data_IF_018089257965
#
_entry.id   IF_018089257965
#
_cell.length_a   1.000
_cell.length_b   1.000
_cell.length_c   1.000
_cell.angle_alpha   90.00
_cell.angle_beta   90.00
_cell.angle_gamma   90.00
#
_symmetry.space_group_name_H-M   'P 1'
#
loop_
_entity.id
_entity.type
_entity.pdbx_description
1 polymer ?
#
# COMPACT_ATOMS: atom_id res chain seq x y z
N UNK A 1 -19.98 1.17 65.90
CA UNK A 1 -20.97 0.62 65.71
C UNK A 1 -21.40 -0.35 64.55
N UNK A 2 -20.81 -1.41 63.94
CA UNK A 2 -20.77 -2.52 64.55
C UNK A 2 -20.18 -3.93 63.59
N UNK A 3 -19.46 -4.34 64.13
CA UNK A 3 -19.19 -5.51 63.20
C UNK A 3 -19.45 -6.64 64.00
N UNK A 4 -20.08 -7.53 63.78
CA UNK A 4 -19.50 -9.40 63.71
C UNK A 4 -19.41 -10.09 62.53
N UNK A 5 -19.26 -11.38 63.20
CA UNK A 5 -17.92 -11.81 63.11
C UNK A 5 -16.90 -12.84 62.18
N UNK A 6 -16.03 -13.56 62.30
CA UNK A 6 -15.60 -14.50 61.19
C UNK A 6 -15.69 -15.96 62.01
N UNK A 7 -15.24 -17.10 61.42
CA UNK A 7 -14.52 -18.58 61.34
C UNK A 7 -15.56 -19.31 61.47
N UNK A 8 -14.59 -20.92 60.95
CA UNK A 8 -14.87 -21.31 59.79
C UNK A 8 -15.47 -22.67 59.50
N UNK A 9 -15.53 -23.57 58.31
CA UNK A 9 -15.90 -25.11 58.39
C UNK A 9 -14.93 -25.39 57.29
N UNK A 10 -14.42 -26.47 57.52
CA UNK A 10 -13.30 -27.22 56.70
C UNK A 10 -13.27 -28.80 56.09
N UNK A 11 -13.23 -28.75 54.80
CA UNK A 11 -13.10 -30.59 54.36
C UNK A 11 -13.94 -30.88 53.02
N UNK A 12 -13.04 -30.86 52.05
CA UNK A 12 -13.73 -31.78 50.96
C UNK A 12 -13.38 -31.85 49.69
N UNK A 13 -11.60 -32.42 49.34
CA UNK A 13 -11.41 -32.70 47.97
C UNK A 13 -12.72 -33.16 47.37
N UNK A 14 -12.70 -33.26 46.05
CA UNK A 14 -12.25 -34.42 44.84
C UNK A 14 -11.60 -33.58 43.66
N UNK A 15 -10.52 -34.54 43.43
CA UNK A 15 -9.54 -34.72 41.96
C UNK A 15 -10.57 -35.14 40.98
N UNK A 16 -10.07 -33.91 39.78
CA UNK A 16 -10.69 -34.23 38.56
C UNK A 16 -9.55 -34.58 37.48
N UNK A 17 -8.87 -35.58 37.41
CA UNK A 17 -7.83 -35.79 36.20
C UNK A 17 -7.71 -35.67 34.95
N UNK A 18 -6.82 -34.87 34.15
CA UNK A 18 -6.90 -34.60 33.20
C UNK A 18 -6.59 -36.08 32.19
N UNK A 19 -7.04 -35.85 30.56
CA UNK A 19 -6.92 -36.74 29.90
C UNK A 19 -5.46 -36.50 29.48
N UNK A 20 -4.76 -37.60 29.64
CA UNK A 20 -3.16 -37.89 29.00
C UNK A 20 -3.29 -38.08 27.38
N UNK A 21 -2.93 -37.42 26.53
CA UNK A 21 -2.68 -37.78 25.25
C UNK A 21 -1.33 -38.71 24.76
N UNK A 22 -1.52 -40.12 24.26
CA UNK A 22 -1.11 -40.87 24.42
C UNK A 22 0.40 -40.72 22.86
N UNK A 23 1.33 -40.76 23.51
CA UNK A 23 2.41 -40.81 22.79
C UNK A 23 2.57 -42.74 22.22
N UNK A 24 2.40 -42.07 20.77
CA UNK A 24 2.99 -43.98 19.97
C UNK A 24 4.44 -43.72 19.93
N UNK A 25 5.26 -45.04 20.65
CA UNK A 25 6.38 -45.14 20.10
C UNK A 25 6.84 -46.36 19.55
N UNK A 26 7.53 -46.42 18.11
CA UNK A 26 8.00 -47.31 17.18
C UNK A 26 9.24 -46.70 16.86
N UNK A 27 10.55 -46.85 17.87
CA UNK A 27 11.41 -47.78 16.63
C UNK A 27 12.55 -47.14 15.97
N UNK A 28 13.34 -46.30 15.53
CA UNK A 28 14.25 -46.80 16.10
C UNK A 28 14.99 -48.52 15.39
N UNK A 29 15.59 -48.48 14.38
CA UNK A 29 16.57 -49.13 13.93
C UNK A 29 17.15 -48.48 12.80
N UNK A 30 18.26 -48.87 12.21
CA UNK A 30 19.69 -48.99 11.41
C UNK A 30 20.57 -47.90 11.79
N UNK A 31 21.57 -47.99 12.54
CA UNK A 31 23.19 -47.55 12.30
C UNK A 31 23.76 -47.86 10.92
N UNK A 32 24.48 -46.88 10.96
CA UNK A 32 25.84 -47.39 9.92
C UNK A 32 25.98 -48.30 8.93
N UNK A 33 26.48 -47.70 7.72
CA UNK A 33 28.05 -47.78 7.13
C UNK A 33 28.67 -47.18 5.74
N UNK A 34 29.08 -46.14 5.97
CA UNK A 34 29.74 -45.52 4.97
C UNK A 34 29.59 -45.64 3.17
N UNK A 35 29.27 -44.37 2.80
CA UNK A 35 30.89 -43.84 2.16
C UNK A 35 30.90 -41.97 1.79
N UNK A 36 31.86 -42.05 2.02
CA UNK A 36 32.58 -40.58 1.67
C UNK A 36 32.06 -40.22 0.07
N UNK A 37 31.79 -39.35 -0.54
CA UNK A 37 32.29 -38.40 -1.88
C UNK A 37 31.68 -37.62 -2.48
N UNK A 38 31.67 -36.02 -2.60
CA UNK A 38 31.21 -35.25 -3.63
C UNK A 38 30.36 -34.29 -3.06
N UNK A 39 30.94 -33.55 -1.80
CA UNK A 39 31.13 -31.88 -2.33
C UNK A 39 31.45 -31.50 -3.76
N UNK A 40 30.40 -30.83 -4.32
CA UNK A 40 30.68 -29.69 -5.11
C UNK A 40 29.75 -28.70 -5.72
N UNK A 41 29.76 -27.95 -5.24
CA UNK A 41 29.38 -26.54 -5.85
C UNK A 41 27.88 -26.36 -5.97
N UNK A 42 27.02 -25.14 -5.66
CA UNK A 42 28.36 -23.45 -5.51
C UNK A 42 26.69 -23.20 -4.49
N UNK A 43 27.15 -22.01 -3.40
CA UNK A 43 26.21 -21.02 -2.76
C UNK A 43 26.72 -19.86 -2.49
N UNK A 44 26.26 -19.07 -3.43
CA UNK A 44 26.98 -17.93 -3.66
C UNK A 44 26.43 -17.23 -2.54
N UNK A 45 26.52 -16.94 -0.99
CA UNK A 45 26.62 -15.99 -0.51
C UNK A 45 27.20 -15.14 0.07
N UNK A 46 27.21 -13.83 -0.96
CA UNK A 46 28.12 -12.42 -0.30
C UNK A 46 28.43 -12.07 0.64
N UNK A 47 28.90 -12.24 2.11
CA UNK A 47 29.19 -11.46 3.00
C UNK A 47 30.27 -10.88 3.07
N UNK A 48 30.36 -9.71 2.55
CA UNK A 48 31.39 -8.53 2.68
C UNK A 48 31.98 -8.84 4.45
N UNK A 49 33.20 -9.17 4.92
CA UNK A 49 33.69 -8.89 5.76
C UNK A 49 35.38 -7.79 5.01
N UNK A 50 34.99 -7.00 5.91
CA UNK A 50 36.02 -6.02 5.62
C UNK A 50 37.53 -6.61 7.04
N UNK A 51 38.71 -7.03 6.03
CA UNK A 51 39.91 -7.50 6.72
C UNK A 51 40.47 -6.04 6.77
N UNK A 52 40.98 -5.42 7.99
CA UNK A 52 42.22 -4.60 7.76
C UNK A 52 43.38 -5.12 8.43
N UNK A 53 44.26 -5.48 7.27
CA UNK A 53 45.58 -5.52 7.77
C UNK A 53 46.07 -4.41 8.28
N UNK A 54 46.43 -3.84 9.70
CA UNK A 54 47.68 -3.35 9.96
C UNK A 54 49.21 -3.70 9.82
N UNK A 55 49.88 -3.35 8.93
CA UNK A 55 51.33 -3.90 8.88
C UNK A 55 51.89 -2.17 9.72
N UNK A 56 52.79 -2.42 10.32
CA UNK A 56 53.11 -1.49 10.89
C UNK A 56 54.86 -1.36 10.65
N UNK A 57 55.37 0.02 9.87
CA UNK A 57 56.46 -0.23 9.47
C UNK A 57 57.29 0.54 10.46
N UNK A 58 58.56 0.51 11.07
CA UNK A 58 59.30 1.30 12.23
C UNK A 58 59.80 2.11 12.12
N UNK A 59 59.24 3.51 11.13
CA UNK A 59 59.69 4.76 11.08
C UNK A 59 58.73 6.20 10.96
N UNK A 60 57.34 5.87 11.85
CA UNK A 60 57.21 6.76 12.29
C UNK A 60 56.95 7.86 11.62
N UNK A 61 56.10 7.71 10.52
CA UNK A 61 54.75 8.69 9.05
C UNK A 61 53.88 7.84 8.93
N UNK A 62 52.64 8.06 8.97
CA UNK A 62 51.48 7.83 8.05
C UNK A 62 51.50 8.72 6.86
N UNK A 63 52.03 7.79 5.63
CA UNK A 63 51.09 8.45 4.32
C UNK A 63 50.22 7.32 3.86
N UNK A 64 48.99 7.65 2.86
CA UNK A 64 48.38 6.84 2.51
C UNK A 64 47.96 7.22 1.01
N UNK A 65 48.76 5.59 0.40
CA UNK A 65 49.19 5.23 -0.84
C UNK A 65 48.44 4.69 -1.66
N UNK A 66 47.44 5.08 -2.47
CA UNK A 66 46.77 3.51 -3.57
C UNK A 66 47.79 3.52 -4.05
N UNK A 67 47.96 2.63 -4.62
CA UNK A 67 48.90 2.17 -5.85
C UNK A 67 47.83 1.02 -6.84
N UNK A 68 47.87 1.52 -8.20
CA UNK A 68 46.61 0.87 -9.13
C UNK A 68 47.96 0.04 -9.86
N UNK A 69 47.70 -1.51 -9.79
CA UNK A 69 48.40 -2.37 -10.43
C UNK A 69 47.37 -2.71 -11.34
N UNK A 70 48.02 -2.38 -13.37
CA UNK A 70 47.17 -2.54 -14.09
C UNK A 70 46.73 -4.21 -14.53
N UNK A 71 45.73 -4.08 -15.15
CA UNK A 71 45.59 -5.18 -15.93
C UNK A 71 44.51 -4.85 -17.09
N UNK A 72 44.79 -4.78 -18.37
CA UNK A 72 43.61 -4.92 -18.94
C UNK A 72 43.12 -6.25 -19.80
N UNK A 73 41.42 -6.04 -19.28
CA UNK A 73 40.77 -6.44 -19.67
C UNK A 73 39.46 -6.18 -20.77
N UNK A 74 39.27 -5.87 -21.56
CA UNK A 74 38.48 -4.85 -22.82
C UNK A 74 37.06 -5.32 -22.18
N UNK A 75 36.79 -4.42 -21.26
CA UNK A 75 35.54 -4.13 -21.25
C UNK A 75 34.86 -2.84 -22.34
N UNK A 76 34.19 -3.22 -23.17
CA UNK A 76 33.26 -1.90 -23.77
C UNK A 76 32.67 -0.84 -22.65
N UNK A 77 33.04 0.22 -23.02
CA UNK A 77 32.66 1.12 -21.82
C UNK A 77 31.00 1.02 -21.94
N UNK A 78 30.23 0.71 -20.74
CA UNK A 78 29.22 1.03 -20.75
C UNK A 78 28.86 2.14 -20.69
N UNK A 79 28.11 3.45 -21.33
CA UNK A 79 27.94 4.59 -21.43
C UNK A 79 27.16 4.78 -19.59
N UNK A 80 27.73 5.45 -18.77
CA UNK A 80 27.21 5.82 -18.08
C UNK A 80 25.65 6.85 -18.52
N UNK A 81 24.38 6.50 -19.08
CA UNK A 81 23.72 7.24 -19.20
C UNK A 81 22.82 7.73 -17.94
N UNK A 82 23.73 9.06 -17.67
CA UNK A 82 22.63 10.06 -17.09
C UNK A 82 21.53 10.55 -17.97
N UNK A 83 20.84 9.48 -18.20
CA UNK A 83 19.63 10.51 -19.06
C UNK A 83 18.71 11.30 -17.47
N UNK A 84 18.89 11.80 -17.01
CA UNK A 84 17.94 13.13 -17.01
C UNK A 84 16.95 13.64 -18.16
N UNK A 85 16.15 12.23 -18.17
CA UNK A 85 14.79 12.58 -19.01
C UNK A 85 13.61 12.90 -18.19
N UNK A 86 13.34 13.99 -18.62
CA UNK A 86 11.70 14.71 -17.82
C UNK A 86 10.79 13.64 -18.04
N UNK A 87 10.58 12.48 -17.58
CA UNK A 87 9.13 12.24 -17.78
C UNK A 87 7.97 13.11 -17.24
N UNK A 88 7.65 13.92 -18.04
CA UNK A 88 6.74 14.60 -17.70
C UNK A 88 5.62 15.05 -18.99
N UNK A 89 5.28 13.80 -19.43
CA UNK A 89 4.35 13.13 -20.07
C UNK A 89 3.30 12.85 -19.22
N UNK A 90 2.12 13.80 -19.03
CA UNK A 90 1.07 13.33 -18.01
C UNK A 90 0.77 12.35 -18.35
N UNK A 91 0.13 11.14 -18.23
CA UNK A 91 -0.16 10.17 -19.35
C UNK A 91 -1.48 9.69 -19.34
N UNK A 92 -1.94 10.41 -18.20
CA UNK A 92 -3.91 10.56 -18.18
C UNK A 92 -3.96 12.02 -18.16
N UNK A 93 -4.89 12.51 -19.51
CA UNK A 93 -5.59 13.75 -19.10
C UNK A 93 -5.95 14.21 -17.96
N UNK A 94 -5.84 14.81 -17.21
CA UNK A 94 -5.87 15.37 -16.09
C UNK A 94 -5.78 16.76 -16.07
N UNK A 95 -7.18 17.77 -15.82
CA UNK A 95 -7.20 19.28 -15.28
C UNK A 95 -6.94 19.51 -13.95
N UNK A 96 -5.68 20.41 -13.82
CA UNK A 96 -5.57 20.75 -12.47
C UNK A 96 -5.91 21.92 -11.78
N UNK A 97 -6.67 22.01 -10.91
CA UNK A 97 -7.56 23.64 -10.39
C UNK A 97 -6.52 23.82 -9.12
N UNK A 98 -5.72 25.01 -8.56
CA UNK A 98 -5.28 25.03 -7.88
C UNK A 98 -6.29 26.02 -6.78
N UNK A 99 -6.87 25.68 -6.05
CA UNK A 99 -7.95 26.31 -5.18
C UNK A 99 -7.45 27.49 -3.82
N UNK A 100 -6.61 26.78 -3.34
CA UNK A 100 -5.89 27.34 -2.69
C UNK A 100 -4.44 27.43 -2.52
N UNK A 101 -3.53 27.46 -1.79
CA UNK A 101 -1.70 27.21 -1.56
C UNK A 101 -1.63 26.04 -1.09
N UNK A 102 -2.75 25.47 -0.39
CA UNK A 102 -3.15 23.87 0.13
C UNK A 102 -3.91 23.05 -0.12
N UNK A 103 -4.40 23.69 -1.32
CA UNK A 103 -5.87 22.43 -2.02
C UNK A 103 -5.84 22.50 -3.19
N UNK A 104 -5.98 21.42 -3.52
CA UNK A 104 -5.98 21.10 -5.55
C UNK A 104 -7.12 20.13 -5.56
N UNK A 105 -7.50 20.44 -7.00
CA UNK A 105 -8.89 19.72 -7.65
C UNK A 105 -7.92 19.06 -8.71
N UNK A 106 -8.20 17.87 -8.73
CA UNK A 106 -7.91 17.59 -9.91
C UNK A 106 -8.94 16.48 -10.59
N UNK A 107 -8.76 16.25 -11.91
CA UNK A 107 -10.41 16.20 -12.91
C UNK A 107 -9.79 15.75 -13.83
N UNK A 108 -10.34 14.45 -14.32
CA UNK A 108 -9.87 13.70 -15.45
C UNK A 108 -10.87 12.45 -16.00
N UNK A 109 -11.04 12.07 -17.09
CA UNK A 109 -11.72 11.42 -17.37
C UNK A 109 -11.52 9.93 -18.52
N UNK A 110 -11.80 8.89 -18.25
CA UNK A 110 -11.74 7.96 -18.69
C UNK A 110 -13.22 7.05 -19.57
N UNK A 111 -13.00 7.53 -20.94
CA UNK A 111 -14.38 7.27 -21.76
C UNK A 111 -14.09 5.72 -21.91
N UNK A 112 -12.84 5.16 -22.78
CA UNK A 112 -12.28 4.34 -22.98
C UNK A 112 -10.88 4.04 -22.78
N UNK A 113 -9.99 2.56 -22.38
CA UNK A 113 -9.17 2.09 -22.14
C UNK A 113 -8.06 2.34 -23.70
N UNK A 114 -7.75 3.31 -23.70
CA UNK A 114 -6.93 3.49 -24.87
C UNK A 114 -5.04 2.88 -24.86
N UNK A 115 -4.15 2.97 -25.92
CA UNK A 115 -3.46 2.21 -25.59
C UNK A 115 -2.19 2.91 -24.94
N UNK A 116 -2.68 4.13 -24.24
CA UNK A 116 -1.68 4.75 -23.62
C UNK A 116 -1.91 4.68 -21.99
N UNK A 117 -3.56 4.35 -21.98
CA UNK A 117 -3.54 4.25 -20.24
C UNK A 117 -3.56 2.53 -20.17
N UNK A 118 -3.49 2.03 -21.34
CA UNK A 118 -3.07 0.65 -20.91
C UNK A 118 -2.18 0.11 -20.95
N UNK A 119 -0.80 0.89 -21.76
CA UNK A 119 0.22 0.50 -21.20
C UNK A 119 0.86 1.11 -19.71
N UNK A 120 0.08 2.08 -19.18
CA UNK A 120 -0.28 2.66 -17.93
C UNK A 120 -0.21 1.51 -17.06
N UNK A 121 -1.45 0.82 -17.11
CA UNK A 121 -1.99 -0.19 -16.38
C UNK A 121 -0.64 -1.16 -16.23
N UNK A 122 -0.29 -1.70 -17.63
CA UNK A 122 0.44 -3.25 -17.76
C UNK A 122 1.80 -1.93 -16.90
N UNK A 123 2.53 -1.03 -16.88
CA UNK A 123 3.82 -0.44 -16.32
C UNK A 123 3.47 -0.84 -14.93
N UNK A 124 2.46 -0.42 -14.49
CA UNK A 124 2.27 -0.26 -12.90
C UNK A 124 1.42 -1.37 -11.80
N UNK A 125 0.37 -2.01 -12.76
CA UNK A 125 -0.73 -3.54 -12.31
C UNK A 125 0.54 -4.01 -11.33
N UNK A 126 1.41 -4.81 -11.67
CA UNK A 126 2.13 -5.83 -10.96
C UNK A 126 2.51 -4.90 -9.15
N UNK A 127 2.97 -3.62 -9.36
CA UNK A 127 3.62 -3.30 -8.02
C UNK A 127 2.46 -2.14 -7.67
N UNK A 128 1.32 -1.73 -8.10
CA UNK A 128 -0.28 -2.02 -7.37
C UNK A 128 -0.83 -3.05 -6.28
N UNK A 129 -1.03 -4.15 -7.16
CA UNK A 129 -1.54 -5.15 -6.87
C UNK A 129 -0.61 -6.08 -5.92
N UNK A 130 1.08 -6.20 -5.99
CA UNK A 130 1.95 -7.10 -5.14
C UNK A 130 3.49 -6.57 -4.76
N UNK A 131 3.49 -4.83 -5.39
CA UNK A 131 4.67 -4.04 -4.89
C UNK A 131 6.06 -4.83 -5.55
N UNK A 132 6.71 -5.02 -5.45
CA UNK A 132 8.30 -5.33 -6.00
C UNK A 132 8.40 -6.83 -6.31
N UNK A 133 7.12 -7.70 -6.42
CA UNK A 133 7.27 -9.22 -6.58
C UNK A 133 7.70 -9.54 -8.12
N UNK A 134 8.05 -10.49 -8.06
CA UNK A 134 8.74 -11.12 -9.47
C UNK A 134 7.24 -11.43 -10.15
N UNK A 135 6.30 -11.61 -9.94
CA UNK A 135 5.19 -11.95 -10.87
C UNK A 135 5.09 -11.16 -12.33
N UNK A 136 4.28 -12.55 -12.86
CA UNK A 136 4.21 -11.84 -14.27
C UNK A 136 2.60 -11.12 -13.99
N UNK A 137 2.67 -10.05 -15.42
CA UNK A 137 1.70 -9.49 -15.58
C UNK A 137 0.17 -10.19 -16.04
N UNK A 138 0.62 -11.16 -16.69
CA UNK A 138 -1.21 -11.89 -16.72
C UNK A 138 -1.16 -13.06 -15.86
N UNK A 139 -0.48 -13.26 -14.90
CA UNK A 139 -0.71 -13.60 -13.45
C UNK A 139 -1.51 -12.97 -12.63
N UNK A 140 -1.03 -11.95 -12.60
CA UNK A 140 -1.72 -10.45 -11.39
C UNK A 140 -2.83 -10.12 -12.37
N UNK A 141 -2.92 -10.44 -13.71
CA UNK A 141 -4.66 -9.98 -14.18
C UNK A 141 -5.28 -11.07 -14.18
N UNK A 142 -5.00 -12.42 -13.97
CA UNK A 142 -5.62 -13.56 -13.78
C UNK A 142 -6.62 -13.55 -12.78
N UNK A 143 -5.26 -13.08 -11.17
CA UNK A 143 -5.82 -13.28 -9.83
C UNK A 143 -6.60 -11.80 -9.62
N UNK A 144 -6.56 -10.74 -10.29
CA UNK A 144 -6.94 -9.74 -10.32
C UNK A 144 -8.51 -9.89 -10.86
N UNK A 145 -8.91 -10.55 -12.14
CA UNK A 145 -10.02 -10.32 -12.74
C UNK A 145 -10.55 -11.69 -11.69
N UNK A 146 -10.35 -12.75 -11.44
CA UNK A 146 -10.95 -13.81 -10.02
C UNK A 146 -10.88 -12.99 -8.64
N UNK A 147 -10.63 -12.31 -8.21
CA UNK A 147 -11.00 -11.06 -7.23
C UNK A 147 -12.17 -10.46 -7.72
N UNK A 148 -12.80 -9.84 -8.62
CA UNK A 148 -13.44 -9.28 -8.97
C UNK A 148 -15.03 -10.27 -9.54
N UNK A 149 -14.65 -11.27 -10.08
CA UNK A 149 -15.89 -12.84 -10.20
C UNK A 149 -16.75 -12.43 -9.28
N UNK A 150 -15.83 -13.03 -8.16
CA UNK A 150 -17.10 -13.52 -6.97
C UNK A 150 -17.77 -11.82 -6.14
N UNK A 151 -17.51 -10.96 -6.82
CA UNK A 151 -18.34 -9.80 -6.15
C UNK A 151 -19.60 -9.86 -7.08
N UNK A 152 -20.52 -8.65 -5.92
CA UNK A 152 -21.53 -8.00 -6.61
C UNK A 152 -20.73 -6.43 -7.68
N UNK A 153 -21.74 -5.94 -8.31
CA UNK A 153 -21.64 -4.51 -8.83
C UNK A 153 -20.91 -3.98 -8.65
N UNK A 154 -21.47 -3.28 -7.37
CA UNK A 154 -20.88 -2.33 -6.25
C UNK A 154 -19.60 -2.34 -5.40
N UNK A 155 -19.16 -3.74 -5.54
CA UNK A 155 -18.11 -3.76 -4.83
C UNK A 155 -16.85 -3.73 -5.99
N UNK A 156 -17.17 -4.39 -7.91
CA UNK A 156 -16.28 -4.45 -8.02
C UNK A 156 -15.88 -3.09 -8.86
N UNK A 157 -17.01 -2.09 -8.96
CA UNK A 157 -16.70 -0.59 -8.77
C UNK A 157 -15.91 0.37 -7.78
N UNK A 158 -16.14 -0.44 -6.63
CA UNK A 158 -15.10 -0.10 -5.72
C UNK A 158 -13.68 -0.06 -6.91
N UNK A 159 -13.68 -1.53 -6.12
CA UNK A 159 -11.81 -2.59 -6.11
C UNK A 159 -11.40 -1.41 -7.50
N UNK A 160 -12.07 -1.46 -8.53
CA UNK A 160 -11.97 -0.88 -9.49
C UNK A 160 -11.64 0.49 -9.49
N UNK A 161 -12.51 1.64 -9.41
CA UNK A 161 -12.55 3.14 -8.48
C UNK A 161 -10.81 2.92 -7.73
N UNK A 162 -10.68 2.41 -6.97
CA UNK A 162 -9.53 2.25 -5.95
C UNK A 162 -8.26 2.22 -6.67
N UNK A 163 -8.42 1.25 -7.70
CA UNK A 163 -7.48 0.67 -8.55
C UNK A 163 -6.54 1.81 -9.33
N UNK A 164 -7.78 2.49 -10.01
CA UNK A 164 -7.68 3.52 -11.03
C UNK A 164 -6.85 5.24 -10.07
N UNK A 165 -7.35 5.40 -9.03
CA UNK A 165 -6.77 5.99 -8.25
C UNK A 165 -5.66 5.85 -7.55
N UNK A 166 -4.92 4.70 -7.44
CA UNK A 166 -3.48 4.34 -7.11
C UNK A 166 -2.80 4.69 -8.96
N UNK A 167 -3.16 4.06 -9.88
CA UNK A 167 -2.39 4.02 -10.82
C UNK A 167 -2.35 5.62 -11.20
N UNK A 168 -3.13 6.49 -10.92
CA UNK A 168 -3.04 8.09 -11.26
C UNK A 168 -2.43 8.23 -10.47
N UNK A 169 -2.32 8.02 -8.62
CA UNK A 169 -0.80 8.66 -8.36
C UNK A 169 0.21 7.68 -8.37
N UNK A 170 0.49 6.88 -8.69
CA UNK A 170 1.59 6.03 -9.44
C UNK A 170 2.52 7.03 -10.27
N UNK A 171 1.52 7.31 -11.29
CA UNK A 171 1.95 7.95 -13.05
C UNK A 171 2.30 9.49 -12.34
N UNK A 172 1.85 9.96 -11.16
CA UNK A 172 1.96 11.32 -10.71
C UNK A 172 3.50 11.41 -9.57
N UNK A 173 4.05 9.93 -9.62
CA UNK A 173 5.51 9.81 -8.61
C UNK A 173 4.83 9.73 -6.99
N UNK A 174 3.90 9.41 -6.84
CA UNK A 174 3.65 9.12 -5.24
C UNK A 174 4.59 7.58 -5.37
N UNK A 175 4.97 7.11 -4.51
CA UNK A 175 4.87 5.63 -3.51
C UNK A 175 3.95 4.83 -3.06
N UNK A 176 3.32 3.85 -3.32
CA UNK A 176 2.29 3.14 -2.36
C UNK A 176 3.12 2.59 -1.69
N UNK A 177 2.47 2.74 -0.45
CA UNK A 177 3.23 2.28 0.88
C UNK A 177 2.24 0.85 1.58
N UNK A 178 1.92 -0.01 0.77
CA UNK A 178 0.96 -0.66 0.77
C UNK A 178 0.99 -1.72 -0.19
N UNK A 179 0.01 -2.72 -0.20
CA UNK A 179 -0.20 -3.70 -1.37
C UNK A 179 -1.88 -3.78 -1.76
N UNK A 180 -2.42 -3.41 -2.72
CA UNK A 180 -3.59 -3.47 -3.29
C UNK A 180 -4.21 -4.74 -2.95
N UNK A 181 -3.59 -6.33 -3.08
CA UNK A 181 -4.45 -6.96 -2.66
C UNK A 181 -4.27 -7.08 -1.30
N UNK A 182 -5.16 -7.91 -0.21
CA UNK A 182 -5.17 -8.32 0.76
C UNK A 182 -4.67 -9.58 1.28
N UNK A 183 -3.13 -10.01 1.64
CA UNK A 183 -2.94 -11.25 1.64
C UNK A 183 -3.97 -12.55 3.09
N UNK A 184 -4.38 -12.10 3.59
CA UNK A 184 -5.13 -12.58 4.52
C UNK A 184 -7.13 -12.94 4.43
N UNK A 185 -7.83 -12.93 3.79
CA UNK A 185 -8.66 -13.32 3.05
C UNK A 185 -9.79 -12.63 1.63
N UNK A 186 -10.61 -13.04 1.45
CA UNK A 186 -11.34 -12.27 0.71
C UNK A 186 -12.52 -11.01 0.83
N UNK A 187 -12.28 -10.79 2.39
CA UNK A 187 -12.53 -9.26 2.60
C UNK A 187 -11.55 -8.20 2.59
N UNK A 188 -13.00 -7.08 2.70
CA UNK A 188 -12.42 -5.72 2.16
C UNK A 188 -11.72 -5.62 3.44
N UNK A 189 -10.73 -4.56 2.70
CA UNK A 189 -9.51 -4.03 3.75
C UNK A 189 -10.19 -3.26 4.82
N UNK A 190 -9.47 -3.50 6.31
CA UNK A 190 -10.43 -2.61 7.18
C UNK A 190 -8.97 -1.23 7.70
N UNK A 191 -9.47 -0.44 7.26
CA UNK A 191 -8.21 1.08 7.42
C UNK A 191 -8.81 1.81 5.97
N UNK A 192 -7.41 2.83 6.07
CA UNK A 192 -7.24 3.85 4.31
C UNK A 192 -7.70 2.79 3.47
N UNK A 193 -7.58 3.32 2.18
CA UNK A 193 -8.25 2.90 0.74
C UNK A 193 -6.42 2.85 -0.07
N UNK A 194 -5.83 3.92 0.96
CA UNK A 194 -4.90 3.92 0.70
C UNK A 194 -3.61 4.71 1.53
N UNK A 195 -2.92 4.26 1.52
CA UNK A 195 -1.13 5.29 2.59
C UNK A 195 -0.29 5.30 1.52
N UNK A 196 0.35 6.93 0.91
CA UNK A 196 1.39 6.94 0.02
C UNK A 196 2.36 8.21 0.81
N UNK A 197 3.58 7.87 0.45
CA UNK A 197 4.97 8.45 0.13
C UNK A 197 5.00 9.82 -1.30
N UNK A 198 5.44 10.51 -0.93
CA UNK A 198 5.98 11.51 -1.75
C UNK A 198 6.78 12.76 -1.43
N UNK A 199 7.93 13.10 -1.65
CA UNK A 199 9.26 14.43 -1.22
C UNK A 199 8.81 14.13 0.08
N UNK A 200 9.39 12.78 0.67
CA UNK A 200 9.89 12.84 2.32
C UNK A 200 7.82 13.09 3.05
N UNK A 201 7.06 13.09 2.62
CA UNK A 201 5.89 13.45 3.12
C UNK A 201 4.92 11.61 2.97
N UNK A 202 3.94 11.79 3.83
CA UNK A 202 3.11 10.86 3.58
C UNK A 202 1.76 11.55 3.40
N UNK A 203 0.81 10.77 3.00
CA UNK A 203 -0.43 11.11 2.30
C UNK A 203 -1.77 10.31 2.63
N UNK A 204 -2.83 10.15 3.43
CA UNK A 204 -3.69 9.23 3.43
C UNK A 204 -4.96 9.40 2.06
N UNK A 205 -4.86 8.18 1.59
CA UNK A 205 -6.22 8.27 0.24
C UNK A 205 -7.54 7.59 1.27
N UNK A 206 -8.47 8.01 0.91
CA UNK A 206 -10.00 7.36 0.84
C UNK A 206 -10.68 7.89 -0.25
N UNK A 207 -11.17 6.48 -0.68
CA UNK A 207 -12.41 6.54 -1.94
C UNK A 207 -13.53 6.63 -1.86
N UNK A 208 -14.25 7.23 -2.82
CA UNK A 208 -15.82 6.56 -3.02
C UNK A 208 -16.27 6.48 -4.37
N UNK A 209 -17.07 5.63 -4.58
CA UNK A 209 -17.25 5.35 -6.13
C UNK A 209 -18.88 5.20 -6.25
N UNK A 210 -19.66 5.21 -7.47
CA UNK A 210 -20.47 5.28 -7.60
C UNK A 210 -21.36 5.13 -9.06
N UNK A 211 -22.21 5.23 -9.56
CA UNK A 211 -22.92 4.96 -10.67
C UNK A 211 -23.83 6.05 -10.75
N UNK A 212 -23.95 6.63 -12.62
CA UNK A 212 -25.10 7.71 -12.87
C UNK A 212 -26.36 7.54 -12.70
N UNK A 213 -26.89 6.19 -12.55
CA UNK A 213 -28.08 5.25 -11.77
C UNK A 213 -28.23 5.83 -10.77
N UNK A 214 -27.43 6.21 -9.36
CA UNK A 214 -27.35 6.36 -8.54
C UNK A 214 -28.51 7.79 -8.58
N UNK A 215 -29.31 7.72 -7.34
CA UNK A 215 -30.14 8.64 -6.91
C UNK A 215 -28.98 10.26 -6.63
N UNK A 216 -29.10 11.04 -7.52
CA UNK A 216 -28.34 12.28 -6.84
C UNK A 216 -26.90 12.17 -6.35
N UNK A 217 -26.36 11.58 -7.49
CA UNK A 217 -24.63 11.18 -7.36
C UNK A 217 -24.03 12.14 -8.11
N UNK A 218 -23.21 12.50 -7.14
CA UNK A 218 -22.45 13.93 -7.71
C UNK A 218 -20.80 13.66 -7.32
N UNK A 219 -20.10 14.26 -7.70
CA UNK A 219 -18.12 14.12 -7.66
C UNK A 219 -18.46 14.91 -5.89
N UNK A 220 -18.79 15.57 -5.84
CA UNK A 220 -18.84 16.97 -4.61
C UNK A 220 -19.54 15.41 -3.27
N UNK A 221 -20.60 14.85 -3.36
CA UNK A 221 -20.75 14.19 -2.14
C UNK A 221 -19.84 13.25 -2.02
N UNK A 222 -19.57 12.36 -2.79
CA UNK A 222 -18.51 11.45 -2.62
C UNK A 222 -17.20 12.27 -2.01
N UNK A 223 -16.55 13.10 -2.67
CA UNK A 223 -15.52 13.78 -1.98
C UNK A 223 -15.88 14.35 -0.87
N UNK A 224 -16.96 14.46 -0.12
CA UNK A 224 -17.34 14.84 1.39
C UNK A 224 -17.44 13.32 2.24
N UNK A 225 -18.05 12.65 1.34
CA UNK A 225 -17.91 11.60 2.12
C UNK A 225 -16.36 10.60 2.49
N UNK A 226 -15.92 10.51 1.10
CA UNK A 226 -14.61 10.20 1.23
C UNK A 226 -13.79 11.01 2.84
N UNK A 227 -13.81 12.32 2.45
CA UNK A 227 -13.05 13.38 3.71
C UNK A 227 -13.80 13.02 5.28
N UNK A 228 -15.13 12.45 5.57
CA UNK A 228 -15.66 12.21 6.57
C UNK A 228 -14.99 11.14 7.19
N UNK A 229 -14.93 9.95 6.47
CA UNK A 229 -14.60 8.54 6.47
C UNK A 229 -13.50 8.98 7.34
N UNK A 230 -12.27 9.61 6.10
CA UNK A 230 -10.73 9.38 6.66
C UNK A 230 -10.79 10.35 8.30
N UNK A 231 -11.71 11.71 8.71
CA UNK A 231 -11.58 12.10 9.48
C UNK A 231 -12.10 11.47 10.55
N UNK A 232 -12.97 10.71 10.47
CA UNK A 232 -13.54 9.77 11.72
C UNK A 232 -12.63 8.60 12.08
N UNK A 233 -11.97 8.13 10.92
CA UNK A 233 -10.63 7.73 11.32
C UNK A 233 -9.29 7.59 11.74
N UNK A 234 -9.01 8.84 11.66
CA UNK A 234 -7.68 9.56 11.93
C UNK A 234 -8.15 9.86 14.16
N UNK A 235 -9.53 10.08 14.37
CA UNK A 235 -10.31 10.53 14.97
C UNK A 235 -10.55 10.05 15.80
N UNK A 236 -10.70 8.19 16.05
CA UNK A 236 -10.70 7.63 16.60
C UNK A 236 -12.30 7.09 16.90
N UNK A 237 -13.18 8.27 15.65
CA UNK A 237 -15.05 8.51 16.02
C UNK A 237 -15.48 7.35 14.32
N UNK A 238 -15.00 6.41 14.39
CA UNK A 238 -15.66 5.91 12.96
C UNK A 238 -16.57 4.61 13.70
N UNK A 239 -17.71 4.92 12.89
CA UNK A 239 -18.58 3.84 13.57
C UNK A 239 -18.34 2.36 12.92
N UNK A 240 -17.44 2.05 11.73
CA UNK A 240 -17.63 0.98 11.09
C UNK A 240 -16.89 0.10 11.75
N UNK A 241 -16.25 0.29 13.17
CA UNK A 241 -15.81 -0.75 14.31
C UNK A 241 -14.54 0.22 14.78
N UNK A 242 -14.41 -0.73 15.95
CA UNK A 242 -13.57 -0.16 17.18
C UNK A 242 -11.96 -0.25 16.44
N UNK A 243 -11.99 -1.08 15.21
CA UNK A 243 -10.90 -1.82 14.57
C UNK A 243 -9.76 -0.48 14.30
N UNK A 244 -8.15 -0.03 15.32
CA UNK A 244 -7.02 0.42 14.63
C UNK A 244 -6.94 0.64 13.32
N UNK A 245 -7.02 1.32 12.06
CA UNK A 245 -6.56 1.82 10.75
C UNK A 245 -5.38 1.12 10.49
N UNK A 246 -4.55 2.20 11.57
CA UNK A 246 -2.95 1.76 11.36
C UNK A 246 -2.39 0.71 11.69
N UNK A 247 -3.05 -0.48 12.17
CA UNK A 247 -2.60 -1.90 12.24
C UNK A 247 -2.57 -2.48 10.91
N UNK A 248 -3.42 -1.99 9.89
CA UNK A 248 -3.49 -2.63 8.98
C UNK A 248 -2.33 -1.99 8.05
N UNK A 249 -2.47 -0.57 7.96
CA UNK A 249 -1.70 0.34 7.34
C UNK A 249 0.01 -0.77 7.49
N UNK A 250 0.39 -0.53 9.29
CA UNK A 250 1.87 -0.65 9.62
C UNK A 250 1.81 -2.14 8.75
N UNK A 251 1.59 -3.56 9.07
CA UNK A 251 1.57 -4.93 8.32
C UNK A 251 1.74 -4.97 7.04
N UNK A 252 0.76 -3.70 5.95
CA UNK A 252 1.07 -3.44 4.71
C UNK A 252 2.50 -2.92 4.55
N UNK A 253 2.71 -1.52 4.94
CA UNK A 253 4.11 -1.28 4.87
C UNK A 253 5.39 -1.82 5.39
N UNK A 254 5.43 -2.96 6.23
CA UNK A 254 6.34 -3.82 6.90
C UNK A 254 6.52 -5.35 5.73
N UNK A 255 5.81 -5.26 4.81
CA UNK A 255 5.51 -6.24 3.81
C UNK A 255 7.24 -5.74 2.98
N UNK A 256 7.49 -6.83 2.79
CA UNK A 256 9.22 -6.52 2.35
C UNK A 256 9.02 -6.43 0.53
N UNK A 257 7.93 -6.55 -0.29
CA UNK A 257 7.79 -6.32 -1.66
C UNK A 257 7.12 -5.02 -1.53
N UNK A 258 6.90 -3.95 -0.60
CA UNK A 258 6.30 -2.77 -0.34
C UNK A 258 7.50 -1.96 -0.61
N UNK A 259 8.59 -2.50 0.31
CA UNK A 259 9.68 -1.76 0.36
C UNK A 259 9.47 -0.72 1.05
N UNK A 260 9.01 -0.44 2.24
CA UNK A 260 8.67 0.98 2.98
C UNK A 260 10.18 1.48 3.60
N UNK A 261 10.31 2.53 3.62
CA UNK A 261 11.40 2.93 4.60
C UNK A 261 11.47 2.79 6.00
N UNK A 262 12.11 2.53 6.61
CA UNK A 262 11.87 2.48 8.09
C UNK A 262 10.96 3.28 9.09
N UNK A 263 12.01 4.70 8.16
CA UNK A 263 11.21 6.05 9.08
C UNK A 263 10.12 6.05 8.93
N UNK A 264 9.25 5.66 7.73
CA UNK A 264 8.17 5.63 7.05
C UNK A 264 7.35 4.98 8.10
N UNK A 265 7.61 3.15 8.48
CA UNK A 265 7.41 2.53 9.18
C UNK A 265 7.19 2.51 10.38
N UNK A 266 8.02 3.33 11.20
CA UNK A 266 8.31 4.08 12.92
C UNK A 266 7.13 4.93 12.64
N UNK A 267 6.69 6.06 11.90
CA UNK A 267 5.67 6.79 11.94
C UNK A 267 4.35 5.82 11.98
N UNK A 268 4.02 5.07 11.35
CA UNK A 268 2.81 4.50 11.13
C UNK A 268 2.71 3.58 12.44
N UNK A 269 3.43 3.18 12.79
CA UNK A 269 3.90 2.38 13.92
C UNK A 269 3.49 3.31 15.71
N UNK A 270 3.97 4.59 15.39
CA UNK A 270 3.56 5.82 16.74
C UNK A 270 1.95 5.80 16.90
N UNK A 271 1.44 6.10 15.15
CA UNK A 271 -0.05 6.12 14.93
C UNK A 271 -0.88 5.10 15.88
N UNK A 272 0.31 4.23 15.32
CA UNK A 272 -1.03 2.68 15.42
C UNK A 272 -0.92 2.61 17.34
N UNK A 273 0.28 2.47 18.02
CA UNK A 273 0.41 2.99 19.82
C UNK A 273 -0.31 3.49 20.25
N UNK A 274 -0.50 4.62 19.44
CA UNK A 274 -1.05 5.98 20.00
C UNK A 274 -2.63 5.82 20.32
N UNK A 275 -3.23 5.45 19.04
CA UNK A 275 -4.49 5.25 18.59
C UNK A 275 -5.06 3.73 19.61
N UNK A 276 -3.64 3.06 20.06
CA UNK A 276 -4.32 1.67 21.20
C UNK A 276 -4.55 2.14 22.87
N UNK A 277 -3.72 3.24 22.71
CA UNK A 277 -4.03 4.08 23.96
C UNK A 277 -5.13 5.15 23.81
N UNK A 278 -5.56 5.13 23.03
CA UNK A 278 -7.07 6.01 22.69
C UNK A 278 -6.50 7.59 23.00
N UNK A 279 -5.08 8.07 22.48
CA UNK A 279 -4.81 8.94 21.61
C UNK A 279 -4.99 9.16 20.04
N UNK A 280 -5.69 10.11 19.79
CA UNK A 280 -6.56 10.27 18.64
C UNK A 280 -5.37 11.66 18.03
N UNK A 281 -5.19 11.65 16.19
CA UNK A 281 -4.37 12.19 15.59
C UNK A 281 -5.51 13.03 15.38
N UNK A 282 -5.74 14.51 14.77
CA UNK A 282 -6.41 15.23 13.90
C UNK A 282 -5.75 15.46 12.34
N UNK A 283 -7.41 15.38 11.78
CA UNK A 283 -7.24 15.42 9.98
C UNK A 283 -6.22 16.09 9.67
N UNK A 284 -6.28 17.43 9.82
CA UNK A 284 -5.10 18.61 10.08
C UNK A 284 -3.86 18.51 10.14
N UNK A 285 -3.18 17.06 10.70
CA UNK A 285 -2.28 16.73 10.32
C UNK A 285 -1.42 16.09 9.38
N UNK A 286 -2.15 15.49 8.71
CA UNK A 286 -1.86 14.87 7.62
C UNK A 286 -1.99 15.15 5.99
N UNK A 287 -1.29 14.93 5.48
CA UNK A 287 -1.78 15.75 3.86
C UNK A 287 -2.96 14.14 3.39
N UNK A 288 -4.24 14.94 2.55
CA UNK A 288 -4.84 14.31 2.34
C UNK A 288 -5.47 13.88 1.16
N UNK A 289 -6.13 13.11 0.14
CA UNK A 289 -6.37 12.63 -0.71
C UNK A 289 -7.66 11.91 -0.49
N UNK A 290 -8.80 13.14 -1.30
CA UNK A 290 -9.90 12.49 -1.65
C UNK A 290 -10.80 11.73 -2.70
N UNK A 291 -11.04 10.46 -3.29
CA UNK A 291 -11.14 10.18 -4.35
C UNK A 291 -12.45 9.88 -4.89
N UNK A 292 -12.62 10.22 -6.19
CA UNK A 292 -14.36 10.42 -6.36
C UNK A 292 -14.24 9.73 -7.86
N UNK A 293 -15.26 8.52 -7.90
CA UNK A 293 -15.28 8.07 -9.38
C UNK A 293 -16.87 7.66 -9.24
N UNK A 294 -16.85 8.35 -10.43
CA UNK A 294 -18.25 8.14 -11.15
C UNK A 294 -18.21 7.28 -12.61
N UNK A 295 -19.19 6.19 -12.20
CA UNK A 295 -19.00 5.51 -13.67
C UNK A 295 -20.44 5.63 -14.39
N UNK A 296 -20.45 5.63 -16.30
CA UNK A 296 -21.63 6.27 -16.90
C UNK A 296 -22.73 5.10 -17.31
N UNK A 297 -22.09 3.81 -16.60
CA UNK A 297 -22.68 2.84 -17.18
C UNK A 297 -23.07 2.28 -18.91
N UNK A 298 -21.74 3.38 -19.57
CA UNK A 298 -21.61 3.37 -20.82
C UNK A 298 -22.15 4.50 -21.70
N UNK A 299 -22.99 5.16 -21.58
CA UNK A 299 -23.66 6.21 -21.36
C UNK A 299 -22.93 8.14 -21.67
N UNK A 300 -21.79 7.47 -22.20
CA UNK A 300 -20.46 8.44 -21.92
C UNK A 300 -20.92 10.02 -22.36
N UNK A 301 -20.71 10.90 -21.36
CA UNK A 301 -21.02 11.96 -21.20
C UNK A 301 -19.59 12.55 -20.92
N UNK A 302 -19.18 13.43 -21.77
CA UNK A 302 -17.79 14.25 -21.23
C UNK A 302 -18.07 15.49 -20.93
N UNK A 303 -19.25 16.16 -20.53
CA UNK A 303 -19.52 17.05 -19.30
C UNK A 303 -19.93 16.64 -18.06
N UNK A 304 -19.70 15.41 -17.59
CA UNK A 304 -20.02 14.66 -16.81
C UNK A 304 -19.48 15.19 -15.05
N UNK A 305 -17.59 15.60 -15.57
CA UNK A 305 -16.95 15.73 -14.37
C UNK A 305 -16.82 17.40 -14.67
N UNK A 306 -17.35 18.36 -15.77
CA UNK A 306 -16.96 20.02 -16.18
C UNK A 306 -17.61 20.49 -14.90
N UNK A 307 -19.31 19.99 -14.36
CA UNK A 307 -19.50 20.64 -13.60
C UNK A 307 -19.21 21.26 -11.77
N UNK A 308 -17.86 20.37 -11.66
CA UNK A 308 -16.98 20.24 -10.31
C UNK A 308 -15.94 21.34 -10.50
N UNK A 309 -15.60 21.49 -12.04
CA UNK A 309 -14.94 22.39 -12.06
C UNK A 309 -15.00 23.32 -12.22
N UNK A 310 -16.25 23.86 -11.76
CA UNK A 310 -17.08 25.27 -11.98
C UNK A 310 -17.35 25.33 -10.14
N UNK A 311 -17.98 24.58 -9.54
CA UNK A 311 -18.53 24.04 -8.32
C UNK A 311 -17.48 23.14 -7.08
N UNK A 312 -16.69 24.21 -7.09
CA UNK A 312 -15.22 23.67 -6.32
C UNK A 312 -14.32 23.93 -5.09
N UNK A 313 -15.51 25.32 -4.69
CA UNK A 313 -15.53 26.11 -3.28
C UNK A 313 -15.10 25.16 -2.16
N UNK A 314 -16.28 24.31 -2.05
CA UNK A 314 -16.80 23.10 -0.93
C UNK A 314 -15.51 22.19 -0.40
N UNK A 315 -14.60 22.61 -1.34
CA UNK A 315 -13.06 22.01 -1.09
C UNK A 315 -12.55 22.41 -0.32
N UNK A 316 -12.81 23.44 0.04
CA UNK A 316 -12.04 24.81 1.41
C UNK A 316 -12.20 24.33 2.21
N UNK A 317 -13.54 23.76 2.36
CA UNK A 317 -14.26 23.19 3.79
C UNK A 317 -13.59 21.93 4.49
N UNK A 318 -12.63 21.38 3.14
CA UNK A 318 -11.68 20.00 3.93
C UNK A 318 -10.60 20.55 4.83
N UNK A 319 -10.42 20.20 5.74
CA UNK A 319 -9.57 20.13 6.62
C UNK A 319 -8.02 19.34 6.44
N UNK A 320 -6.70 20.37 6.39
CA UNK A 320 -5.75 18.97 6.24
C UNK A 320 -4.33 19.81 6.48
N UNK A 321 -3.28 18.72 6.53
CA UNK A 321 -1.59 19.91 5.85
C UNK A 321 -1.99 20.56 4.32
N UNK A 322 -2.23 19.06 3.62
CA UNK A 322 -2.48 19.46 2.04
C UNK A 322 -3.89 18.71 2.30
N UNK A 323 -4.58 19.42 0.94
CA UNK A 323 -5.59 18.80 0.82
C UNK A 323 -5.91 18.27 -1.42
N UNK A 324 -5.63 17.41 -1.26
CA UNK A 324 -5.92 17.27 -2.67
C UNK A 324 -7.54 16.09 -3.19
N UNK A 325 -8.18 16.63 -4.03
CA UNK A 325 -9.33 16.56 -4.45
C UNK A 325 -9.35 15.33 -5.59
N UNK A 326 -9.80 14.77 -5.26
CA UNK A 326 -9.39 14.06 -7.91
C UNK A 326 -10.85 13.54 -7.70
N UNK A 327 -11.68 13.50 -9.53
CA UNK A 327 -12.40 13.19 -9.60
C UNK A 327 -12.28 12.74 -11.01
N UNK A 328 -12.79 11.32 -10.72
CA UNK A 328 -12.60 10.45 -11.94
C UNK A 328 -14.04 10.25 -12.91
N UNK A 329 -14.39 10.29 -13.95
CA UNK A 329 -15.55 10.06 -14.59
C UNK A 329 -14.59 8.95 -15.68
N UNK A 330 -15.42 7.76 -15.60
CA UNK A 330 -15.12 6.46 -16.08
C UNK A 330 -16.82 6.16 -17.18
N UNK A 331 -16.70 5.68 -18.47
CA UNK A 331 -17.43 5.22 -19.15
C UNK A 331 -18.50 4.25 -17.90
N UNK A 332 -17.18 3.00 -18.25
CA UNK A 332 -17.93 1.54 -18.10
C UNK A 332 -17.01 0.89 -17.27
N UNK A 333 -17.29 0.03 -15.62
CA UNK A 333 -17.02 -0.94 -15.85
C UNK A 333 -15.95 -2.37 -16.45
N UNK A 334 -16.59 -2.41 -17.65
CA UNK A 334 -16.85 -3.11 -18.36
C UNK A 334 -15.47 -3.02 -19.03
N UNK A 335 -15.14 -1.74 -19.76
CA UNK A 335 -13.63 -1.52 -20.17
C UNK A 335 -12.69 -2.54 -19.38
N UNK A 336 -12.22 -2.37 -18.18
CA UNK A 336 -11.51 -2.52 -17.01
C UNK A 336 -11.60 -4.30 -16.96
N UNK A 337 -12.66 -4.60 -17.10
CA UNK A 337 -12.67 -6.32 -16.61
C UNK A 337 -12.44 -6.76 -17.88
N UNK A 338 -12.07 -6.16 -19.60
CA UNK A 338 -12.23 -6.50 -20.64
C UNK A 338 -10.50 -6.37 -20.95
N UNK A 339 -9.86 -5.54 -20.35
CA UNK A 339 -8.45 -5.23 -19.65
C UNK A 339 -7.53 -6.28 -19.30
N UNK A 340 -8.15 -6.95 -18.03
CA UNK A 340 -8.09 -8.48 -17.37
C UNK A 340 -8.35 -9.43 -18.11
N UNK A 341 -8.63 -9.83 -19.11
CA UNK A 341 -9.31 -10.98 -19.94
C UNK A 341 -8.03 -10.86 -21.01
N UNK A 342 -7.43 -9.63 -21.65
CA UNK A 342 -6.06 -9.76 -22.34
C UNK A 342 -4.74 -10.08 -21.91
#
# INVERSE_FOLDING_TARGET
MDLPPIIPQTVGKPSRTLPVARLNPLAQDYHDKYSTRRLARKLVRRTYRYLHYLTIDTSGSTKQIHQFGGATWGMAALPLLHSSQTWTKKMLPVEIKLISPTHELHVFNIESLDTKITKCLDDFLVSICEGSSDSELDLVKLRLRKFLEDKDEKTRMGAAAELFAHLYLRTAGYKQEFLFFNLEEGSIKKGFDGFFSKDAETYLLESKSGSISSKKISHKDKLKHAYSDLEKYVSGKSEKGKNNPWKNAYNHASHIDVGTEKSIRKKIKLLQDMFDKGTFSKITEFNIITYSTIFLNGSWDSTASSEILTDNSFVLGFNGKTIKAMCLTKSSLDSFIKYLEK
#
